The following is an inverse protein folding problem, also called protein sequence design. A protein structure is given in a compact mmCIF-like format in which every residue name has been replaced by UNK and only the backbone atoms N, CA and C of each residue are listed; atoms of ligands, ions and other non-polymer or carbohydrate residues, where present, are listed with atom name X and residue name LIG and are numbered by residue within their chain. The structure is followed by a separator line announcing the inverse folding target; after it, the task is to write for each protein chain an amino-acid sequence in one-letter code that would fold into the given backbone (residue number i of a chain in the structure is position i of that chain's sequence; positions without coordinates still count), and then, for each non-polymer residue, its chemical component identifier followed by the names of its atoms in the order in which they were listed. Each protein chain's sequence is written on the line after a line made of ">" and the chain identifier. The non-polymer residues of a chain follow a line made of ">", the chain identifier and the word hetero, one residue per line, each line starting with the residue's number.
data_IF_636742561718
#
_entry.id   IF_636742561718
#
_cell.length_a   1.000
_cell.length_b   1.000
_cell.length_c   1.000
_cell.angle_alpha   90.00
_cell.angle_beta   90.00
_cell.angle_gamma   90.00
#
_symmetry.space_group_name_H-M   'P 1'
#
loop_
_entity.id
_entity.type
_entity.pdbx_description
1 polymer ?
#
# COMPACT_ATOMS: atom_id res chain seq x y z
N UNK A 1 -21.93 -3.78 -7.91
CA UNK A 1 -21.35 -2.50 -7.15
C UNK A 1 -19.97 -2.26 -7.44
N UNK A 2 -19.58 -3.39 -7.96
CA UNK A 2 -18.54 -3.25 -8.69
C UNK A 2 -18.39 -4.39 -9.86
N UNK A 3 -19.24 -3.94 -10.44
CA UNK A 3 -19.04 -4.58 -11.83
C UNK A 3 -18.61 -3.75 -12.80
N UNK A 4 -16.89 -3.89 -12.85
CA UNK A 4 -16.07 -3.21 -13.75
C UNK A 4 -14.46 -2.55 -13.11
N UNK A 5 -14.43 -3.26 -11.90
CA UNK A 5 -13.16 -2.49 -11.04
C UNK A 5 -12.95 -4.08 -11.03
N UNK A 6 -11.63 -3.86 -11.89
CA UNK A 6 -10.49 -5.12 -12.21
C UNK A 6 -9.02 -4.42 -11.99
N UNK A 7 -8.11 -5.17 -11.38
CA UNK A 7 -6.53 -4.70 -11.71
C UNK A 7 -5.94 -4.64 -12.74
N UNK A 8 -5.49 -4.47 -13.85
CA UNK A 8 -4.77 -4.77 -14.50
C UNK A 8 -2.96 -5.20 -14.16
N UNK A 9 -2.75 -6.25 -14.87
CA UNK A 9 -1.28 -6.66 -14.67
C UNK A 9 0.08 -5.30 -13.83
N UNK A 10 -0.61 -4.34 -14.79
CA UNK A 10 0.72 -2.87 -14.43
C UNK A 10 0.13 -2.15 -13.04
N UNK A 11 -1.11 -2.12 -12.80
CA UNK A 11 -1.86 -1.16 -11.75
C UNK A 11 -1.62 -2.39 -10.29
N UNK A 12 -1.67 -3.60 -10.45
CA UNK A 12 -1.22 -4.55 -9.92
C UNK A 12 0.43 -4.14 -9.17
N UNK A 13 1.04 -4.50 -10.20
CA UNK A 13 2.24 -4.02 -9.89
C UNK A 13 2.71 -2.65 -9.14
N UNK A 14 2.35 -2.00 -9.64
CA UNK A 14 2.45 -0.60 -8.87
C UNK A 14 1.81 -0.27 -7.81
N UNK A 15 0.84 -1.48 -6.68
CA UNK A 15 0.45 -1.17 -5.87
C UNK A 15 1.24 -2.05 -4.95
N UNK A 16 1.87 -2.89 -5.63
CA UNK A 16 2.50 -3.78 -4.81
C UNK A 16 3.81 -3.22 -4.44
N UNK A 17 4.27 -2.15 -4.97
CA UNK A 17 5.78 -1.68 -5.30
C UNK A 17 5.32 -0.46 -4.26
N UNK A 18 4.15 0.23 -4.29
CA UNK A 18 3.44 0.99 -2.78
C UNK A 18 3.66 0.65 -1.48
N UNK A 19 2.75 -0.88 -1.55
CA UNK A 19 3.18 -1.30 -0.66
C UNK A 19 4.49 -1.87 0.14
N UNK A 20 5.47 -2.40 -0.74
CA UNK A 20 6.42 -2.71 -0.15
C UNK A 20 7.28 -1.48 0.36
N UNK A 21 7.12 -0.70 0.01
CA UNK A 21 8.46 1.12 0.03
C UNK A 21 7.77 1.76 1.29
N UNK A 22 6.14 1.87 1.06
CA UNK A 22 5.39 1.99 2.11
C UNK A 22 5.84 1.53 3.37
N UNK A 23 5.38 0.17 3.74
CA UNK A 23 6.09 -0.54 4.69
C UNK A 23 7.24 -0.61 5.13
N UNK A 24 7.85 -0.74 4.27
CA UNK A 24 9.59 -0.32 4.28
C UNK A 24 10.09 0.56 5.31
N UNK A 25 9.18 2.03 4.47
CA UNK A 25 9.60 3.45 5.47
C UNK A 25 8.98 3.31 6.57
N UNK A 26 7.65 3.07 6.58
CA UNK A 26 7.16 2.90 8.19
C UNK A 26 7.60 1.81 8.80
N UNK A 27 8.43 0.50 8.52
CA UNK A 27 9.32 0.27 9.87
C UNK A 27 10.24 0.87 10.28
N UNK A 28 11.11 1.28 9.27
CA UNK A 28 11.94 2.48 9.63
C UNK A 28 11.88 3.28 10.29
N UNK A 29 10.93 3.76 10.19
CA UNK A 29 10.53 5.02 11.03
C UNK A 29 9.76 5.00 12.47
N UNK A 30 9.28 3.48 12.39
CA UNK A 30 8.82 3.27 13.20
C UNK A 30 10.13 3.07 14.49
N UNK A 31 10.85 2.08 14.01
CA UNK A 31 12.22 1.97 14.78
C UNK A 31 13.53 3.27 15.03
N UNK A 32 13.48 4.28 14.30
CA UNK A 32 14.11 5.45 14.66
C UNK A 32 13.50 6.75 15.45
N UNK A 33 11.94 6.44 15.65
CA UNK A 33 11.48 7.28 16.71
C UNK A 33 11.87 8.58 16.80
N UNK A 34 12.40 9.05 15.91
CA UNK A 34 12.61 10.55 15.65
C UNK A 34 11.31 11.77 15.72
N UNK A 35 11.38 12.66 16.54
CA UNK A 35 10.70 14.08 16.73
C UNK A 35 9.12 13.43 15.65
N UNK A 36 7.92 13.40 16.28
CA UNK A 36 6.82 13.16 15.14
C UNK A 36 7.25 12.18 14.43
N UNK A 37 7.73 10.71 14.68
CA UNK A 37 7.71 9.68 13.92
C UNK A 37 5.92 9.16 14.15
N UNK A 38 4.77 9.31 14.97
CA UNK A 38 3.42 8.54 14.99
C UNK A 38 2.92 8.67 13.81
N UNK A 39 2.82 10.81 13.69
CA UNK A 39 2.32 11.19 11.98
C UNK A 39 2.57 10.48 10.86
N UNK A 40 3.99 10.25 11.15
CA UNK A 40 5.21 9.71 9.81
C UNK A 40 4.52 8.04 9.87
N UNK A 41 4.41 7.92 10.58
CA UNK A 41 4.14 6.27 11.02
C UNK A 41 2.42 6.05 10.10
N UNK A 42 1.63 7.02 10.20
CA UNK A 42 0.41 6.98 9.97
C UNK A 42 0.34 7.47 7.99
N UNK A 43 1.53 8.31 7.59
CA UNK A 43 1.79 8.93 6.52
C UNK A 43 2.44 7.38 4.93
N UNK A 44 3.28 6.64 6.13
CA UNK A 44 3.45 5.75 5.81
C UNK A 44 2.35 3.81 6.11
N UNK A 45 2.16 3.91 6.73
CA UNK A 45 0.64 2.99 6.84
C UNK A 45 -0.24 3.07 5.89
N UNK A 46 -0.68 3.70 5.91
CA UNK A 46 -2.15 4.50 5.30
C UNK A 46 -1.88 3.79 3.51
N UNK A 47 -1.15 4.22 2.87
CA UNK A 47 -0.59 3.86 1.64
C UNK A 47 -0.51 2.59 1.89
N UNK A 48 0.01 2.17 2.50
CA UNK A 48 0.45 0.03 2.60
C UNK A 48 -0.85 -0.40 2.84
N UNK A 49 -1.18 0.04 3.91
CA UNK A 49 -2.57 -0.68 4.01
C UNK A 49 -3.81 -0.62 2.81
N UNK A 50 -3.67 0.16 2.36
CA UNK A 50 -4.60 0.84 0.79
C UNK A 50 -4.27 -0.37 -0.22
N UNK A 51 -3.12 -0.30 -0.65
CA UNK A 51 -2.14 -1.10 -1.38
C UNK A 51 -2.78 -2.31 -1.20
N UNK A 52 -2.47 -3.19 0.49
CA UNK A 52 -2.59 -3.77 0.35
C UNK A 52 -4.07 -4.21 0.58
N UNK A 53 -4.98 -3.82 1.17
CA UNK A 53 -6.66 -3.66 0.60
C UNK A 53 -7.34 -4.23 -0.55
N UNK A 54 -6.61 -2.96 -2.07
CA UNK A 54 -6.83 -2.53 -3.28
C UNK A 54 -6.29 -4.32 -3.53
N UNK A 55 -4.85 -4.61 -3.40
CA UNK A 55 -4.88 -6.30 -4.04
C UNK A 55 -5.49 -7.56 -3.83
N UNK A 56 -5.47 -7.24 -2.30
CA UNK A 56 -6.61 -8.55 -1.82
C UNK A 56 -7.85 -9.02 -1.73
N UNK A 57 -8.64 -7.44 -2.11
CA UNK A 57 -10.30 -7.21 -2.80
C UNK A 57 -10.68 -6.95 -3.90
N UNK A 58 -9.83 -6.41 -4.67
CA UNK A 58 -10.13 -6.09 -6.13
C UNK A 58 -9.54 -7.23 -6.88
N UNK A 59 -10.49 -8.02 -7.84
CA UNK A 59 -9.72 -8.93 -8.59
C UNK A 59 -8.90 -8.39 -9.86
N UNK A 60 -7.93 -9.30 -10.14
CA UNK A 60 -6.99 -9.52 -11.28
C UNK A 60 -7.72 -9.50 -12.63
N UNK A 61 -7.97 -8.71 -13.61
CA UNK A 61 -8.16 -8.97 -14.80
C UNK A 61 -7.01 -9.44 -15.46
N UNK A 62 -6.31 -10.84 -15.64
CA UNK A 62 -5.46 -10.94 -16.84
C UNK A 62 -6.15 -10.75 -17.99
N UNK A 63 -5.27 -9.86 -18.77
CA UNK A 63 -5.33 -8.98 -19.88
C UNK A 63 -5.06 -10.78 -20.82
#
# INVERSE_FOLDING_TARGET
>A
MFDGLALTSASAIALLLVMIFAGRAFRENWKAQAQGWTSRAWLYGLPATLAFFALALIPLNGG
#
